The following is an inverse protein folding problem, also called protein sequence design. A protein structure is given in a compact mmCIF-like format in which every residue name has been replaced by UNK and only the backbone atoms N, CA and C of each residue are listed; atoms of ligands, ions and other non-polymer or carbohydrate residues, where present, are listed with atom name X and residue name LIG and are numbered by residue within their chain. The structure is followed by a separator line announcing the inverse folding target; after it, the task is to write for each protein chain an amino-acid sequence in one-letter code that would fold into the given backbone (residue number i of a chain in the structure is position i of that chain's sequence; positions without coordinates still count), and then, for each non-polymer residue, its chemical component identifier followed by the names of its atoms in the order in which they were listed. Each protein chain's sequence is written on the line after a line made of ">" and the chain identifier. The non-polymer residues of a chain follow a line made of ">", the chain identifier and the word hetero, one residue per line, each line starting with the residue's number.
data_IF_678620587022
#
_entry.id   IF_678620587022
#
_cell.length_a   1.000
_cell.length_b   1.000
_cell.length_c   1.000
_cell.angle_alpha   90.00
_cell.angle_beta   90.00
_cell.angle_gamma   90.00
#
_symmetry.space_group_name_H-M   'P 1'
#
loop_
_entity.id
_entity.type
_entity.pdbx_description
1 polymer ?
#
# COMPACT_ATOMS: atom_id res chain seq x y z
N UNK A 1 53.83 53.23 -20.51
CA UNK A 1 53.57 52.74 -21.84
C UNK A 1 51.66 53.70 -21.62
N UNK A 2 50.90 53.87 -22.20
CA UNK A 2 49.58 54.37 -22.30
C UNK A 2 48.57 53.60 -21.70
N UNK A 3 48.02 54.28 -20.57
CA UNK A 3 46.44 54.37 -20.24
C UNK A 3 45.32 53.70 -21.62
N UNK A 4 44.41 52.77 -20.55
CA UNK A 4 42.99 52.80 -21.78
C UNK A 4 42.15 52.37 -20.56
N UNK A 5 41.00 53.47 -20.01
CA UNK A 5 40.28 53.68 -19.11
C UNK A 5 38.95 53.59 -19.69
N UNK A 6 38.53 52.20 -19.51
CA UNK A 6 37.14 52.16 -20.33
C UNK A 6 35.63 52.13 -19.56
N UNK A 7 35.17 53.37 -20.01
CA UNK A 7 33.87 53.71 -19.19
C UNK A 7 32.94 52.86 -19.67
N UNK A 8 32.01 52.62 -18.50
CA UNK A 8 30.74 51.54 -18.68
C UNK A 8 29.48 52.40 -19.67
N UNK A 9 28.93 52.15 -20.50
CA UNK A 9 28.11 52.91 -21.38
C UNK A 9 26.91 53.18 -20.25
N UNK A 10 26.32 54.14 -20.38
CA UNK A 10 24.84 54.08 -20.18
C UNK A 10 23.46 53.61 -20.45
N UNK A 11 22.75 53.20 -19.26
CA UNK A 11 21.83 52.29 -19.57
C UNK A 11 20.77 53.22 -19.92
N UNK A 12 20.47 51.75 -21.27
CA UNK A 12 19.11 52.46 -21.64
C UNK A 12 18.20 52.33 -21.19
N UNK A 13 16.95 53.58 -20.73
CA UNK A 13 15.61 53.34 -20.05
C UNK A 13 14.57 53.22 -20.67
N UNK A 14 14.55 51.89 -20.89
CA UNK A 14 13.49 50.62 -20.77
C UNK A 14 11.98 51.50 -20.74
N UNK A 15 11.62 52.14 -21.92
CA UNK A 15 10.17 52.44 -21.81
C UNK A 15 9.29 51.13 -21.64
N UNK A 16 8.52 50.87 -20.16
CA UNK A 16 7.38 50.27 -20.00
C UNK A 16 6.41 49.93 -20.41
N UNK A 17 6.61 50.33 -21.76
CA UNK A 17 5.30 50.31 -22.38
C UNK A 17 4.39 49.12 -22.26
N UNK A 18 3.51 49.05 -21.89
CA UNK A 18 2.24 47.99 -20.86
C UNK A 18 1.25 48.21 -22.35
N UNK A 19 1.40 46.82 -23.03
CA UNK A 19 0.11 47.10 -23.87
C UNK A 19 -0.63 46.22 -23.30
N UNK A 20 -2.09 47.10 -23.50
CA UNK A 20 -3.43 46.56 -22.89
C UNK A 20 -3.91 45.89 -24.44
N UNK A 21 -3.87 44.82 -24.89
CA UNK A 21 -4.09 44.12 -25.84
C UNK A 21 -6.00 43.86 -25.86
N UNK A 22 -7.07 44.35 -26.45
CA UNK A 22 -8.04 44.54 -26.31
C UNK A 22 -8.60 43.13 -26.80
N UNK A 23 -8.95 41.88 -26.24
CA UNK A 23 -8.95 40.96 -26.26
C UNK A 23 -10.70 40.44 -25.17
N UNK A 24 -11.83 41.69 -24.49
CA UNK A 24 -12.47 40.50 -24.12
C UNK A 24 -13.62 41.64 -23.88
N UNK A 25 -14.43 41.49 -25.72
CA UNK A 25 -15.88 42.01 -25.20
C UNK A 25 -16.79 41.15 -24.54
N UNK A 26 -17.76 41.76 -24.26
CA UNK A 26 -19.35 41.39 -23.11
C UNK A 26 -18.91 40.54 -21.71
N UNK A 27 -19.42 40.78 -20.78
CA UNK A 27 -20.24 40.78 -20.31
C UNK A 27 -20.91 42.23 -19.23
N UNK A 28 -21.83 42.28 -18.86
CA UNK A 28 -22.04 43.12 -18.48
C UNK A 28 -22.44 42.68 -16.99
N UNK A 29 -21.69 43.06 -15.82
CA UNK A 29 -21.65 43.10 -14.55
C UNK A 29 -21.03 44.02 -13.80
N UNK A 30 -21.56 44.29 -12.29
CA UNK A 30 -21.14 45.24 -11.61
C UNK A 30 -19.47 45.70 -11.91
N UNK A 31 -18.97 46.51 -12.22
CA UNK A 31 -17.05 46.43 -12.12
C UNK A 31 -16.94 46.70 -10.94
N UNK A 32 -15.87 45.52 -10.65
CA UNK A 32 -15.48 45.36 -9.31
C UNK A 32 -14.44 46.41 -8.98
N UNK A 33 -14.41 47.17 -7.64
CA UNK A 33 -13.83 48.55 -7.44
C UNK A 33 -11.81 48.07 -7.96
N UNK A 34 -11.64 49.23 -8.29
CA UNK A 34 -9.66 49.22 -8.65
C UNK A 34 -9.08 48.47 -7.36
N UNK A 35 -9.65 48.74 -6.38
CA UNK A 35 -9.05 48.16 -4.70
C UNK A 35 -9.50 46.62 -4.94
N UNK A 36 -10.60 46.29 -5.42
CA UNK A 36 -10.97 44.67 -5.32
C UNK A 36 -10.20 44.31 -6.44
N UNK A 37 -9.80 44.55 -7.58
CA UNK A 37 -8.79 43.99 -9.13
C UNK A 37 -7.59 43.95 -8.32
N UNK A 38 -7.24 44.84 -7.66
CA UNK A 38 -6.25 45.01 -6.81
C UNK A 38 -5.44 43.74 -5.99
N UNK A 39 -6.54 43.88 -4.88
CA UNK A 39 -6.84 42.73 -3.89
C UNK A 39 -6.42 41.27 -4.51
N UNK A 40 -7.51 40.74 -6.05
CA UNK A 40 -7.26 39.93 -6.83
C UNK A 40 -5.89 39.46 -7.36
N UNK A 41 -5.57 40.68 -7.79
CA UNK A 41 -3.91 40.50 -8.17
C UNK A 41 -2.98 40.09 -7.42
N UNK A 42 -3.04 40.90 -6.26
CA UNK A 42 -2.07 40.21 -4.76
C UNK A 42 -2.30 39.04 -4.52
N UNK A 43 -3.74 38.45 -4.23
CA UNK A 43 -4.18 37.06 -4.17
C UNK A 43 -3.21 36.13 -5.27
N UNK A 44 -3.39 36.38 -6.38
CA UNK A 44 -2.97 35.82 -7.30
C UNK A 44 -1.54 35.37 -7.28
N UNK A 45 -0.70 36.57 -7.26
CA UNK A 45 0.57 36.80 -7.27
C UNK A 45 0.92 36.14 -6.18
N UNK A 46 0.60 36.02 -4.63
CA UNK A 46 0.81 35.22 -3.13
C UNK A 46 0.84 33.63 -4.16
N UNK A 47 -0.30 33.43 -4.22
CA UNK A 47 -0.48 32.16 -4.52
C UNK A 47 0.33 31.21 -5.80
N UNK A 48 0.66 32.35 -6.56
CA UNK A 48 1.33 31.74 -7.38
C UNK A 48 2.61 31.50 -6.91
N UNK A 49 3.31 32.41 -5.82
CA UNK A 49 4.96 32.77 -5.34
C UNK A 49 4.62 31.35 -4.15
N UNK A 50 3.59 30.50 -3.77
CA UNK A 50 3.56 29.73 -2.83
C UNK A 50 3.38 28.36 -3.64
N UNK A 51 3.04 28.31 -4.90
CA UNK A 51 3.14 27.51 -5.52
C UNK A 51 4.36 26.74 -6.31
N UNK A 52 5.15 28.06 -6.47
CA UNK A 52 6.63 27.82 -7.26
C UNK A 52 7.37 27.43 -5.82
N UNK A 53 7.50 27.74 -4.34
CA UNK A 53 7.98 27.58 -3.07
C UNK A 53 7.94 25.95 -2.98
N UNK A 54 6.91 25.63 -2.76
CA UNK A 54 5.71 24.25 -2.82
C UNK A 54 6.42 23.17 -4.34
N UNK A 55 6.55 23.69 -5.45
CA UNK A 55 7.54 23.23 -6.50
C UNK A 55 8.75 22.99 -6.05
N UNK A 56 9.70 24.13 -6.06
CA UNK A 56 11.14 23.91 -5.13
C UNK A 56 11.19 22.86 -4.37
N UNK A 57 10.37 22.99 -3.29
CA UNK A 57 10.38 22.29 -1.94
C UNK A 57 10.16 20.50 -2.36
N UNK A 58 9.23 20.32 -2.79
CA UNK A 58 8.66 18.84 -4.05
C UNK A 58 10.22 18.32 -5.21
N UNK A 59 11.02 19.62 -5.50
CA UNK A 59 11.73 19.30 -6.53
C UNK A 59 13.74 19.12 -5.62
N UNK A 60 13.31 19.84 -4.58
CA UNK A 60 14.53 19.32 -3.31
C UNK A 60 14.61 18.03 -2.60
N UNK A 61 13.31 17.94 -2.11
CA UNK A 61 12.68 16.22 -1.91
C UNK A 61 12.95 15.44 -2.47
N UNK A 62 12.46 15.41 -3.36
CA UNK A 62 12.90 14.45 -4.52
C UNK A 62 14.43 13.82 -4.70
N UNK A 63 15.09 15.06 -4.93
CA UNK A 63 16.97 14.54 -5.20
C UNK A 63 17.53 14.18 -4.02
N UNK A 64 17.08 14.87 -2.87
CA UNK A 64 17.43 14.14 -1.74
C UNK A 64 17.38 13.05 -1.12
N UNK A 65 15.46 12.43 -1.56
CA UNK A 65 15.18 11.21 -1.74
C UNK A 65 16.06 10.16 -2.76
N UNK A 66 15.89 10.83 -3.87
CA UNK A 66 16.77 9.89 -4.73
C UNK A 66 18.57 9.93 -4.93
N UNK A 67 18.95 10.30 -3.46
CA UNK A 67 20.33 10.47 -3.53
C UNK A 67 20.97 8.89 -3.18
N UNK A 68 22.16 8.03 -4.18
CA UNK A 68 21.78 6.92 -4.56
C UNK A 68 23.19 6.38 -3.10
N UNK A 69 23.45 7.12 -2.32
CA UNK A 69 24.76 6.82 -1.59
C UNK A 69 23.19 6.32 -0.60
N UNK A 70 22.68 7.58 0.25
CA UNK A 70 21.33 7.36 1.13
C UNK A 70 20.08 5.72 0.84
N UNK A 71 19.73 6.01 -0.31
CA UNK A 71 19.30 4.66 -0.77
C UNK A 71 19.64 3.44 -0.79
N UNK A 72 21.66 3.33 -1.01
CA UNK A 72 22.13 1.98 -0.96
C UNK A 72 22.42 1.89 1.15
N UNK A 73 23.13 3.14 1.86
CA UNK A 73 22.62 2.75 3.02
C UNK A 73 21.41 1.98 3.51
N UNK A 74 20.18 3.11 3.08
CA UNK A 74 18.47 2.21 3.60
C UNK A 74 18.52 0.46 3.40
N UNK A 75 19.34 0.39 2.11
CA UNK A 75 18.97 -1.43 1.70
C UNK A 75 19.94 -2.11 2.68
N UNK A 76 20.82 -1.24 3.26
CA UNK A 76 21.41 -1.74 3.95
C UNK A 76 21.20 -2.19 5.61
N UNK A 77 20.64 -1.29 6.03
CA UNK A 77 20.34 -1.22 6.94
C UNK A 77 18.30 -1.77 7.11
N UNK A 78 18.24 -2.12 5.95
CA UNK A 78 16.44 -3.01 6.20
C UNK A 78 17.48 -4.08 6.14
N UNK A 79 18.50 -4.82 5.48
CA UNK A 79 19.12 -6.23 5.54
C UNK A 79 19.52 -6.54 6.75
N UNK A 80 20.06 -5.39 7.69
CA UNK A 80 20.21 -5.77 9.03
C UNK A 80 19.31 -5.67 9.81
N UNK A 81 18.46 -5.10 9.69
CA UNK A 81 16.94 -5.23 10.60
C UNK A 81 16.32 -6.31 10.52
N UNK A 82 16.43 -7.11 9.22
CA UNK A 82 15.45 -8.51 8.44
C UNK A 82 16.35 -9.22 9.58
N UNK A 83 18.00 -9.25 9.71
CA UNK A 83 19.01 -10.31 10.51
C UNK A 83 18.53 -10.70 11.80
N UNK A 84 18.31 -9.06 12.34
CA UNK A 84 17.94 -9.10 13.42
C UNK A 84 16.67 -10.14 14.09
N UNK A 85 15.40 -10.35 12.85
CA UNK A 85 14.57 -11.37 13.57
C UNK A 85 14.78 -13.10 13.46
N UNK A 86 15.96 -13.43 12.95
CA UNK A 86 16.85 -14.66 12.30
C UNK A 86 16.20 -15.66 13.75
N UNK A 87 15.61 -16.83 14.00
CA UNK A 87 15.18 -17.56 14.77
C UNK A 87 13.85 -17.31 15.28
N UNK A 88 13.40 -16.40 14.84
CA UNK A 88 11.96 -15.94 15.48
C UNK A 88 11.15 -17.06 14.42
N UNK A 89 10.01 -18.42 15.21
CA UNK A 89 9.36 -19.18 14.41
C UNK A 89 8.26 -18.22 13.42
N UNK A 90 7.76 -18.94 12.30
CA UNK A 90 6.65 -18.58 11.30
C UNK A 90 5.12 -18.43 12.39
N UNK A 91 4.56 -19.36 12.67
CA UNK A 91 3.46 -18.89 13.28
C UNK A 91 3.09 -20.33 14.29
N UNK A 92 2.78 -19.91 15.45
CA UNK A 92 2.23 -20.78 16.73
C UNK A 92 1.51 -21.91 16.49
N UNK A 93 0.46 -21.99 15.63
CA UNK A 93 -0.32 -22.98 15.61
C UNK A 93 0.72 -23.77 14.64
N UNK A 94 1.44 -23.96 14.08
CA UNK A 94 2.56 -24.65 13.68
C UNK A 94 3.21 -25.65 14.32
N UNK A 95 3.33 -25.42 15.58
CA UNK A 95 3.99 -26.13 16.57
C UNK A 95 3.46 -26.31 18.07
N UNK A 96 3.98 -27.48 18.75
CA UNK A 96 3.40 -28.25 19.32
C UNK A 96 3.74 -27.72 21.11
N UNK A 97 2.73 -27.64 21.96
CA UNK A 97 2.21 -26.80 22.73
C UNK A 97 4.42 -27.15 23.66
N UNK A 98 4.30 -28.15 23.70
CA UNK A 98 5.67 -28.48 24.57
C UNK A 98 7.11 -28.09 23.63
N UNK A 99 6.89 -27.30 22.77
CA UNK A 99 7.40 -27.34 21.67
C UNK A 99 8.76 -25.91 22.69
N UNK A 100 9.60 -25.62 21.96
CA UNK A 100 9.92 -23.97 22.78
C UNK A 100 9.95 -23.10 21.75
N UNK A 101 9.14 -23.58 20.83
CA UNK A 101 8.82 -22.42 19.81
C UNK A 101 7.57 -22.04 19.76
N UNK A 102 6.27 -22.53 20.26
CA UNK A 102 5.32 -22.21 20.65
C UNK A 102 5.08 -21.26 21.40
N UNK A 103 6.22 -21.09 22.85
CA UNK A 103 6.14 -20.41 23.64
C UNK A 103 6.65 -18.54 23.14
N UNK A 104 7.11 -18.84 21.81
CA UNK A 104 7.75 -17.92 21.32
C UNK A 104 6.79 -16.25 21.75
N UNK A 105 7.45 -14.96 22.06
CA UNK A 105 7.52 -13.92 21.94
C UNK A 105 6.66 -13.28 21.07
N UNK A 106 6.85 -13.94 19.77
CA UNK A 106 6.63 -12.64 18.18
C UNK A 106 6.60 -14.48 17.29
N UNK A 107 5.69 -14.13 16.42
CA UNK A 107 5.59 -15.28 14.80
C UNK A 107 5.88 -14.13 13.57
N UNK A 108 6.38 -14.51 12.92
CA UNK A 108 6.61 -13.88 11.55
C UNK A 108 6.36 -14.65 10.50
N UNK A 109 4.94 -14.56 9.96
CA UNK A 109 4.99 -14.98 8.05
C UNK A 109 5.89 -14.11 7.21
N UNK A 110 6.10 -14.92 6.36
CA UNK A 110 6.38 -14.04 4.96
C UNK A 110 6.22 -12.64 4.85
N UNK A 111 4.95 -12.28 5.09
CA UNK A 111 4.91 -10.90 4.89
C UNK A 111 4.76 -10.03 6.35
N UNK A 112 4.64 -10.52 7.24
CA UNK A 112 4.85 -10.34 8.47
C UNK A 112 6.50 -10.19 8.63
N UNK A 113 7.11 -10.79 8.20
CA UNK A 113 8.64 -10.51 8.54
C UNK A 113 9.11 -9.19 7.73
N UNK A 114 8.74 -8.69 6.07
CA UNK A 114 8.88 -7.64 6.00
C UNK A 114 7.89 -6.41 6.54
N UNK A 115 6.87 -6.51 6.69
CA UNK A 115 5.99 -6.04 7.36
C UNK A 115 6.49 -4.92 8.51
N UNK A 116 6.98 -6.53 9.23
CA UNK A 116 7.98 -5.96 10.65
C UNK A 116 8.45 -4.97 10.67
N UNK A 117 10.14 -5.10 9.60
CA UNK A 117 11.28 -4.35 9.54
C UNK A 117 10.70 -3.14 8.64
N UNK A 118 9.77 -2.96 8.15
CA UNK A 118 9.51 -1.89 7.42
C UNK A 118 8.59 -0.77 8.58
N UNK A 119 8.31 -1.42 9.40
CA UNK A 119 7.58 -0.56 10.50
C UNK A 119 8.71 -0.29 11.38
N UNK A 120 9.97 -0.95 11.89
CA UNK A 120 10.72 -0.74 12.78
C UNK A 120 11.69 0.61 12.22
N UNK A 121 11.65 0.99 10.68
CA UNK A 121 12.38 1.62 10.01
C UNK A 121 11.45 2.72 9.19
N UNK A 122 10.30 2.87 10.29
CA UNK A 122 9.40 3.80 9.26
C UNK A 122 9.95 5.53 8.56
N UNK A 123 10.76 5.34 9.92
CA UNK A 123 11.50 6.97 10.01
C UNK A 123 12.26 7.13 8.83
N UNK A 124 13.29 5.93 8.66
CA UNK A 124 14.17 6.23 8.17
C UNK A 124 13.39 6.10 6.80
N UNK A 125 12.64 5.26 6.30
CA UNK A 125 12.10 5.48 5.03
C UNK A 125 10.82 6.39 4.85
N UNK A 126 10.36 7.28 6.23
CA UNK A 126 9.46 8.67 5.66
C UNK A 126 8.04 7.63 5.34
N UNK A 127 8.05 6.85 5.92
CA UNK A 127 6.43 6.14 5.60
C UNK A 127 5.82 4.66 6.64
N UNK A 128 4.75 4.45 6.38
CA UNK A 128 4.80 3.17 7.91
C UNK A 128 4.18 2.22 5.93
N UNK A 129 4.11 0.96 6.19
CA UNK A 129 3.78 -0.27 5.53
C UNK A 129 2.46 -0.23 6.00
N UNK A 130 1.37 -0.23 5.19
CA UNK A 130 -0.22 -1.00 5.67
C UNK A 130 0.10 -2.77 5.96
N UNK A 131 -1.14 -2.77 6.49
CA UNK A 131 -1.30 -3.94 7.08
C UNK A 131 -2.05 -5.20 5.97
N UNK A 132 -1.48 -5.02 4.58
CA UNK A 132 -1.73 -5.99 3.71
C UNK A 132 -0.79 -6.88 3.65
N UNK A 133 -0.94 -7.73 2.94
CA UNK A 133 -0.46 -9.43 2.41
C UNK A 133 0.97 -8.68 1.54
N UNK A 134 1.54 -9.96 1.66
CA UNK A 134 2.32 -10.24 -0.16
C UNK A 134 1.67 -9.32 -1.31
N UNK A 135 0.46 -9.63 -1.68
CA UNK A 135 -0.03 -9.27 -3.16
C UNK A 135 -0.06 -7.55 -2.76
N UNK A 136 -0.36 -6.71 -2.02
CA UNK A 136 -0.33 -5.44 -1.27
C UNK A 136 0.68 -4.97 -1.28
N UNK A 137 2.24 -5.67 -1.12
CA UNK A 137 3.30 -5.30 -1.58
C UNK A 137 4.03 -5.47 -2.64
N UNK A 138 3.92 -6.58 -3.19
CA UNK A 138 3.67 -6.71 -5.15
C UNK A 138 3.47 -5.33 -5.48
N UNK A 139 1.80 -5.22 -5.09
CA UNK A 139 0.81 -3.95 -6.15
C UNK A 139 1.46 -2.52 -5.75
N UNK A 140 2.68 -2.31 -4.46
CA UNK A 140 3.29 -1.63 -4.45
C UNK A 140 4.82 -0.91 -5.06
N UNK A 141 5.27 -2.14 -5.52
CA UNK A 141 7.04 -2.11 -6.12
C UNK A 141 6.22 -2.44 -7.81
N UNK A 142 6.24 -1.09 -8.66
CA UNK A 142 5.95 -1.11 -10.13
C UNK A 142 7.22 -1.87 -10.97
N UNK A 143 8.75 -1.31 -10.44
CA UNK A 143 9.61 -2.13 -10.93
C UNK A 143 10.17 -3.73 -10.63
N UNK A 144 9.78 -4.32 -11.86
CA UNK A 144 10.03 -5.68 -11.92
C UNK A 144 11.72 -5.75 -12.20
N UNK A 145 12.06 -6.73 -12.08
CA UNK A 145 13.50 -6.72 -12.28
C UNK A 145 13.68 -8.40 -13.03
N UNK A 146 14.27 -8.28 -14.46
CA UNK A 146 14.51 -9.53 -15.21
C UNK A 146 15.24 -10.56 -14.85
N UNK A 147 16.54 -9.84 -15.40
CA UNK A 147 17.90 -10.31 -14.90
C UNK A 147 18.58 -10.54 -13.17
N UNK A 148 19.19 -11.73 -12.81
CA UNK A 148 19.80 -11.59 -11.39
C UNK A 148 20.79 -10.85 -11.01
N UNK A 149 21.77 -10.39 -12.65
CA UNK A 149 22.34 -9.54 -12.16
C UNK A 149 22.03 -7.76 -11.98
N UNK A 150 20.99 -7.36 -12.05
CA UNK A 150 20.25 -6.33 -11.76
C UNK A 150 20.09 -5.91 -10.17
N UNK A 151 19.85 -7.42 -9.85
CA UNK A 151 19.21 -7.33 -8.21
C UNK A 151 19.82 -6.71 -7.32
N UNK A 152 19.68 -5.69 -6.49
CA UNK A 152 20.03 -5.45 -5.77
C UNK A 152 20.11 -5.67 -3.94
N UNK A 153 20.32 -5.86 -3.16
CA UNK A 153 20.37 -6.18 -1.56
C UNK A 153 19.14 -5.48 -0.67
N UNK A 154 18.20 -6.31 -0.68
CA UNK A 154 17.17 -5.67 -0.20
C UNK A 154 15.92 -5.44 -1.10
N UNK A 155 16.13 -6.04 -2.30
CA UNK A 155 14.91 -6.14 -3.20
C UNK A 155 13.85 -7.54 -2.96
N UNK A 156 13.34 -7.43 -3.63
CA UNK A 156 12.01 -8.62 -2.94
C UNK A 156 11.74 -9.37 -4.12
N UNK A 157 11.90 -10.57 -3.85
CA UNK A 157 11.43 -11.51 -4.43
C UNK A 157 9.90 -12.33 -4.04
N UNK A 158 8.75 -12.31 -5.05
CA UNK A 158 7.59 -12.74 -5.08
C UNK A 158 7.64 -13.82 -5.63
N UNK A 159 6.56 -14.85 -5.15
CA UNK A 159 6.11 -16.03 -6.35
C UNK A 159 4.59 -15.80 -5.84
N UNK A 160 4.53 -16.23 -7.28
CA UNK A 160 3.00 -16.41 -8.12
C UNK A 160 3.27 -17.88 -7.99
N UNK A 161 1.69 -18.77 -7.53
CA UNK A 161 1.55 -20.13 -7.55
C UNK A 161 0.16 -20.29 -7.22
N UNK A 162 -0.31 -21.41 -7.31
CA UNK A 162 -1.48 -21.96 -7.10
C UNK A 162 -1.75 -23.10 -6.24
N UNK A 163 -2.04 -22.88 -4.53
CA UNK A 163 -2.68 -23.91 -3.75
C UNK A 163 -3.05 -25.11 -4.03
N UNK A 164 -2.37 -26.29 -3.86
CA UNK A 164 -2.64 -27.39 -4.00
C UNK A 164 -4.22 -27.76 -3.67
N UNK A 165 -4.47 -27.47 -2.68
CA UNK A 165 -5.66 -26.97 -1.69
C UNK A 165 -7.18 -26.10 -1.90
N UNK A 166 -7.88 -26.74 -3.35
CA UNK A 166 -8.63 -25.72 -4.03
C UNK A 166 -9.68 -24.61 -2.63
N UNK A 167 -10.23 -25.42 -1.75
CA UNK A 167 -10.57 -24.14 0.13
C UNK A 167 -9.76 -23.67 0.27
N UNK A 168 -8.63 -23.32 -0.16
CA UNK A 168 -7.65 -22.29 0.15
C UNK A 168 -7.73 -20.75 -0.07
N UNK A 169 -7.80 -19.82 0.63
CA UNK A 169 -8.43 -18.55 -0.21
C UNK A 169 -7.26 -17.66 -0.88
N UNK A 170 -7.86 -17.97 -2.26
CA UNK A 170 -6.99 -17.48 -3.28
C UNK A 170 -6.24 -16.21 -2.99
N UNK A 171 -5.25 -15.73 -3.29
CA UNK A 171 -4.59 -14.33 -2.90
C UNK A 171 -4.66 -13.54 -4.56
N UNK A 172 -4.92 -12.65 -4.41
CA UNK A 172 -4.64 -11.30 -5.04
C UNK A 172 -3.27 -11.69 -6.30
N UNK A 173 -3.50 -11.49 -7.26
CA UNK A 173 -2.71 -11.83 -8.19
C UNK A 173 -1.87 -13.31 -8.25
N UNK A 174 -2.83 -14.47 -7.82
CA UNK A 174 -1.93 -15.68 -7.01
C UNK A 174 -0.19 -15.34 -6.18
N UNK A 175 -0.02 -13.90 -5.70
CA UNK A 175 1.15 -13.89 -5.07
C UNK A 175 0.63 -14.58 -4.01
N UNK A 176 1.51 -15.90 -3.31
CA UNK A 176 1.53 -16.94 -2.44
C UNK A 176 2.74 -16.31 -1.36
N UNK A 177 3.80 -15.73 -1.43
CA UNK A 177 4.86 -15.83 -1.04
C UNK A 177 5.79 -14.62 -1.43
N UNK A 178 6.57 -14.23 -0.61
CA UNK A 178 7.83 -12.80 -0.33
C UNK A 178 8.79 -13.57 0.44
N UNK A 179 9.87 -12.90 -0.20
CA UNK A 179 11.41 -13.17 0.27
C UNK A 179 12.36 -11.63 0.25
N UNK A 180 13.16 -11.17 0.97
CA UNK A 180 14.30 -10.10 0.76
C UNK A 180 15.17 -11.10 0.09
N UNK A 181 15.80 -10.51 -1.07
CA UNK A 181 16.89 -10.24 -1.76
C UNK A 181 18.48 -10.18 -0.87
N UNK A 182 19.11 -11.11 -0.78
CA UNK A 182 20.29 -11.10 0.25
C UNK A 182 21.31 -9.90 -0.63
N UNK A 183 21.65 -9.90 -1.85
CA UNK A 183 22.60 -9.37 -2.84
C UNK A 183 23.22 -10.32 -3.12
N UNK A 184 23.94 -11.68 -2.63
CA UNK A 184 24.61 -12.57 -2.80
C UNK A 184 24.29 -13.79 -3.47
N UNK A 185 23.95 -13.68 -5.20
CA UNK A 185 23.33 -14.23 -6.06
C UNK A 185 22.09 -14.50 -5.59
N UNK A 186 21.52 -15.76 -5.90
CA UNK A 186 20.24 -16.24 -5.33
C UNK A 186 19.99 -16.22 -4.04
N UNK A 187 20.67 -16.25 -2.75
CA UNK A 187 20.35 -15.85 -1.61
C UNK A 187 19.34 -15.26 -0.84
N UNK A 188 18.33 -15.45 -0.66
CA UNK A 188 17.55 -14.92 0.43
C UNK A 188 17.21 -14.98 1.73
N UNK A 189 16.57 -13.63 2.20
CA UNK A 189 16.29 -13.56 3.50
C UNK A 189 14.27 -14.10 4.02
N UNK A 190 14.49 -15.05 4.55
CA UNK A 190 12.68 -15.51 4.64
C UNK A 190 11.66 -16.02 5.82
N UNK A 191 10.66 -16.00 5.90
CA UNK A 191 9.78 -17.65 6.58
C UNK A 191 9.32 -18.54 5.46
N UNK A 192 9.95 -18.89 5.55
CA UNK A 192 9.90 -20.36 4.87
C UNK A 192 8.52 -21.60 4.48
N UNK A 193 8.62 -21.97 5.45
CA UNK A 193 8.09 -22.94 6.08
C UNK A 193 7.26 -23.37 6.90
N UNK A 194 5.67 -23.68 7.15
CA UNK A 194 5.01 -23.64 8.26
C UNK A 194 5.60 -23.58 9.65
N UNK A 195 6.06 -24.86 9.98
CA UNK A 195 7.36 -25.66 10.97
C UNK A 195 8.51 -24.60 11.29
N UNK A 196 8.89 -23.50 10.48
CA UNK A 196 10.18 -22.63 9.76
C UNK A 196 10.41 -21.90 10.99
N UNK A 197 11.89 -20.96 10.94
CA UNK A 197 11.94 -20.03 11.39
C UNK A 197 12.49 -18.96 10.48
N UNK A 198 12.41 -17.63 10.38
CA UNK A 198 13.00 -16.82 10.01
C UNK A 198 14.78 -16.87 9.81
N UNK A 199 15.34 -17.50 8.65
CA UNK A 199 16.87 -17.67 8.00
C UNK A 199 17.00 -17.22 6.79
N UNK A 200 18.56 -17.57 6.73
CA UNK A 200 18.79 -17.41 5.34
C UNK A 200 18.92 -18.66 4.42
N UNK A 201 18.50 -18.61 3.27
CA UNK A 201 18.08 -19.90 2.43
C UNK A 201 19.14 -19.31 0.51
N UNK A 202 19.45 -20.61 0.50
CA UNK A 202 20.92 -20.31 -0.57
C UNK A 202 20.30 -19.95 -2.09
N UNK A 203 19.07 -20.29 -1.83
CA UNK A 203 18.48 -19.49 -3.33
C UNK A 203 16.85 -19.38 -3.02
N UNK A 204 16.13 -18.29 -3.74
CA UNK A 204 15.01 -17.86 -3.92
C UNK A 204 13.95 -19.02 -4.10
N UNK A 205 14.50 -19.95 -5.50
CA UNK A 205 13.95 -20.97 -6.04
C UNK A 205 13.45 -22.53 -5.15
N UNK A 206 12.67 -22.53 -4.74
CA UNK A 206 12.17 -24.26 -3.92
C UNK A 206 11.04 -24.60 -4.26
N UNK A 207 10.51 -26.12 -3.96
CA UNK A 207 9.13 -26.57 -4.29
C UNK A 207 8.15 -26.18 -2.94
N UNK A 208 7.39 -25.59 -3.07
CA UNK A 208 6.02 -26.17 -1.69
C UNK A 208 5.58 -27.07 -1.42
N UNK A 209 5.01 -27.29 -0.38
CA UNK A 209 4.13 -28.52 -0.12
C UNK A 209 2.95 -27.80 -0.75
N UNK A 210 2.82 -26.51 -0.08
CA UNK A 210 1.52 -25.83 -0.36
C UNK A 210 0.68 -25.33 -1.58
N UNK A 211 1.68 -25.25 -2.29
CA UNK A 211 1.71 -24.69 -4.15
C UNK A 211 2.62 -25.36 -5.06
N UNK A 212 1.47 -24.90 -5.67
CA UNK A 212 2.81 -25.73 -7.51
C UNK A 212 2.47 -24.67 -8.35
N UNK A 213 3.07 -25.23 -9.58
CA UNK A 213 3.65 -24.01 -10.55
C UNK A 213 3.86 -22.43 -10.40
N UNK A 214 5.06 -22.58 -9.84
CA UNK A 214 5.64 -21.46 -8.81
C UNK A 214 6.74 -20.51 -9.94
N UNK A 215 6.00 -19.28 -10.38
CA UNK A 215 6.66 -18.60 -10.93
C UNK A 215 7.33 -17.26 -10.56
N UNK A 216 8.66 -16.66 -10.14
CA UNK A 216 8.96 -15.79 -9.53
C UNK A 216 9.10 -14.34 -9.89
N UNK A 217 8.98 -13.54 -9.29
CA UNK A 217 9.58 -12.33 -10.04
C UNK A 217 10.24 -11.26 -8.83
N UNK A 218 10.69 -10.58 -9.58
CA UNK A 218 12.27 -9.93 -8.39
C UNK A 218 11.39 -8.60 -8.52
N UNK A 219 11.46 -7.68 -7.52
CA UNK A 219 10.80 -6.63 -7.63
C UNK A 219 11.67 -5.45 -7.04
N UNK A 220 12.06 -4.41 -6.96
CA UNK A 220 12.73 -3.64 -6.83
C UNK A 220 12.99 -2.45 -6.04
N UNK A 221 12.89 -2.35 -4.82
CA UNK A 221 12.22 -1.69 -3.55
C UNK A 221 13.00 -0.17 -3.76
N UNK A 222 13.85 0.14 -5.11
CA UNK A 222 13.84 1.62 -4.96
C UNK A 222 12.70 2.54 -4.80
N UNK A 223 11.38 1.98 -5.29
CA UNK A 223 10.22 3.07 -4.85
C UNK A 223 10.46 3.46 -3.15
N UNK A 224 10.41 2.41 -2.38
CA UNK A 224 10.27 2.37 -0.86
C UNK A 224 11.27 3.13 -0.24
N UNK A 225 12.78 3.27 -0.88
CA UNK A 225 13.65 4.28 -0.42
C UNK A 225 13.79 5.34 -0.77
N UNK A 226 12.88 5.79 -1.98
CA UNK A 226 12.39 7.00 -2.38
C UNK A 226 11.35 7.32 -1.17
N UNK A 227 10.68 6.53 -0.44
CA UNK A 227 9.39 7.20 0.52
C UNK A 227 8.35 6.82 -0.25
N UNK A 228 8.27 6.48 -1.37
CA UNK A 228 6.71 5.93 -1.74
C UNK A 228 6.03 4.99 -1.55
N UNK A 229 4.85 4.79 -1.11
CA UNK A 229 3.82 3.31 -0.57
C UNK A 229 3.01 3.72 -1.11
N UNK A 230 2.50 3.12 -2.40
CA UNK A 230 1.06 3.73 -2.80
C UNK A 230 1.06 2.15 -3.83
N UNK A 231 -0.20 1.53 -4.03
CA UNK A 231 -0.47 0.97 -4.74
C UNK A 231 -0.39 1.47 -6.04
N UNK A 232 -0.25 0.96 -7.41
CA UNK A 232 -0.28 0.61 -8.78
C UNK A 232 -1.21 0.12 -9.52
N UNK A 233 -1.95 -1.17 -8.79
CA UNK A 233 -2.22 -2.21 -9.47
C UNK A 233 -3.94 -1.25 -9.21
N UNK A 234 -4.83 -1.07 -11.00
CA UNK A 234 -5.80 -1.12 -10.84
C UNK A 234 -7.41 -1.72 -10.76
N UNK A 235 -6.66 -3.48 -10.15
CA UNK A 235 -7.62 -4.10 -9.80
C UNK A 235 -7.82 -4.14 -8.19
N UNK A 236 -7.19 -3.57 -7.58
CA UNK A 236 -7.35 -3.58 -5.73
C UNK A 236 -7.00 -2.46 -5.24
N UNK A 237 -8.07 -2.09 -4.89
CA UNK A 237 -8.21 -0.77 -4.47
C UNK A 237 -7.82 -1.06 -3.02
N UNK A 238 -7.15 -1.25 -2.58
CA UNK A 238 -6.28 -1.36 -1.59
C UNK A 238 -6.70 -0.44 -0.42
N UNK A 239 -7.78 -0.30 0.41
CA UNK A 239 -8.17 0.13 1.80
C UNK A 239 -6.89 0.75 2.72
N UNK A 240 -6.67 1.43 2.87
CA UNK A 240 -5.53 2.12 3.85
C UNK A 240 -6.65 2.38 4.54
N UNK A 241 -7.22 1.44 6.08
CA UNK A 241 -7.86 1.96 7.33
C UNK A 241 -6.94 3.03 7.76
N UNK A 242 -6.95 4.31 7.41
CA UNK A 242 -6.41 5.09 8.28
C UNK A 242 -7.46 5.86 9.42
N UNK A 243 -9.12 5.43 8.83
CA UNK A 243 -10.05 5.95 9.58
C UNK A 243 -11.05 4.85 9.28
N UNK A 244 -10.74 3.60 10.48
CA UNK A 244 -11.74 2.78 11.32
C UNK A 244 -11.31 2.78 12.56
N UNK A 245 -11.44 3.92 13.13
CA UNK A 245 -11.67 3.85 14.66
C UNK A 245 -13.43 2.84 14.87
N UNK A 246 -13.25 1.70 15.70
CA UNK A 246 -14.13 1.15 15.57
C UNK A 246 -15.67 1.93 16.39
N UNK A 247 -16.67 1.36 15.42
CA UNK A 247 -18.18 1.89 16.00
C UNK A 247 -18.19 2.00 18.23
N UNK A 248 -17.43 1.54 18.64
CA UNK A 248 -16.95 1.49 19.94
C UNK A 248 -16.57 2.02 20.43
N UNK A 249 -15.10 2.63 19.10
CA UNK A 249 -13.86 3.48 20.03
C UNK A 249 -14.65 5.06 20.38
N UNK A 250 -14.02 5.60 21.80
CA UNK A 250 -14.52 6.38 22.30
C UNK A 250 -13.74 8.16 21.19
N UNK A 251 -13.10 7.62 20.39
CA UNK A 251 -12.71 8.32 19.52
C UNK A 251 -13.18 8.63 18.19
N UNK A 252 -14.21 7.93 18.14
CA UNK A 252 -14.92 7.90 16.65
C UNK A 252 -15.94 8.93 16.05
N UNK A 253 -15.30 9.95 15.38
CA UNK A 253 -15.45 11.00 14.74
C UNK A 253 -17.27 10.94 14.31
N UNK A 254 -17.53 11.54 14.70
CA UNK A 254 -19.56 11.60 14.39
C UNK A 254 -19.54 12.08 13.00
N UNK A 255 -18.68 12.73 12.46
CA UNK A 255 -18.87 13.37 11.29
C UNK A 255 -19.52 12.06 9.88
N UNK A 256 -19.49 11.03 10.27
CA UNK A 256 -19.72 9.93 8.67
C UNK A 256 -21.84 10.41 8.94
N UNK A 257 -22.29 10.80 9.86
CA UNK A 257 -23.59 10.95 10.26
C UNK A 257 -24.39 11.94 9.03
N UNK A 258 -23.45 13.36 8.92
CA UNK A 258 -23.65 13.91 8.40
C UNK A 258 -23.52 14.02 6.78
N UNK A 259 -22.79 12.96 6.48
CA UNK A 259 -22.84 12.80 5.21
C UNK A 259 -23.66 11.70 4.50
N UNK A 260 -24.27 11.02 5.38
CA UNK A 260 -25.04 10.08 5.60
C UNK A 260 -26.72 10.86 5.18
N UNK A 261 -26.73 12.06 6.19
CA UNK A 261 -27.76 13.09 6.29
C UNK A 261 -28.56 13.67 4.97
N UNK A 262 -26.87 13.76 4.34
CA UNK A 262 -26.97 14.96 2.88
C UNK A 262 -27.64 13.98 1.54
N UNK A 263 -26.73 12.94 1.83
CA UNK A 263 -27.25 12.05 0.20
C UNK A 263 -29.01 11.34 0.69
N UNK A 264 -29.06 11.15 2.03
CA UNK A 264 -31.05 10.38 2.30
C UNK A 264 -32.09 11.32 1.65
N UNK A 265 -32.21 12.57 1.77
CA UNK A 265 -33.03 13.86 1.62
C UNK A 265 -33.01 13.86 0.07
N UNK A 266 -31.72 13.42 -0.84
CA UNK A 266 -32.86 13.75 -2.36
C UNK A 266 -33.36 12.30 -2.61
N UNK A 267 -32.76 11.05 -2.17
CA UNK A 267 -33.63 10.36 -2.95
C UNK A 267 -34.81 9.50 -2.23
N UNK A 268 -35.51 9.85 -1.49
CA UNK A 268 -36.77 9.97 -1.05
C UNK A 268 -37.71 10.32 -1.92
N UNK A 269 -37.47 11.68 -2.24
CA UNK A 269 -38.42 12.90 -3.46
C UNK A 269 -38.26 11.52 -4.85
N UNK A 270 -37.39 10.71 -5.29
CA UNK A 270 -37.39 10.33 -6.69
C UNK A 270 -38.18 8.76 -6.59
N UNK A 271 -38.04 8.30 -5.49
CA UNK A 271 -38.96 6.85 -5.46
C UNK A 271 -40.47 6.99 -5.00
N UNK A 272 -40.70 8.32 -4.53
CA UNK A 272 -42.48 8.28 -4.58
C UNK A 272 -42.96 8.29 -6.04
N UNK A 273 -42.07 9.65 -7.03
CA UNK A 273 -42.59 9.48 -8.29
C UNK A 273 -42.42 7.89 -9.24
N UNK A 274 -41.59 6.93 -8.86
CA UNK A 274 -41.52 5.82 -9.35
C UNK A 274 -42.22 4.95 -9.05
N UNK A 275 -42.93 4.63 -8.16
CA UNK A 275 -44.09 3.98 -7.80
C UNK A 275 -45.53 4.17 -8.42
N UNK A 276 -45.72 5.63 -8.54
CA UNK A 276 -47.25 5.83 -9.21
C UNK A 276 -47.05 5.51 -10.37
N UNK A 277 -45.55 5.70 -11.65
CA UNK A 277 -45.76 5.04 -13.04
C UNK A 277 -46.14 3.78 -13.13
N UNK A 278 -45.69 3.11 -12.38
CA UNK A 278 -45.67 1.19 -12.37
C UNK A 278 -46.86 0.72 -11.79
N UNK A 279 -48.02 1.64 -10.97
CA UNK A 279 -49.67 1.05 -10.90
C UNK A 279 -50.14 1.29 -12.15
N UNK A 280 -50.11 2.33 -13.20
CA UNK A 280 -51.10 2.10 -14.28
C UNK A 280 -50.65 1.78 -15.27
N UNK A 281 -49.26 0.57 -15.79
CA UNK A 281 -49.03 -0.36 -16.35
C UNK A 281 -48.99 -1.88 -16.18
N UNK A 282 -50.07 -2.21 -15.08
CA UNK A 282 -50.32 -3.59 -14.72
C UNK A 282 -51.78 -3.80 -14.77
N UNK A 283 -52.60 -2.59 -15.28
CA UNK A 283 -53.95 -3.02 -15.56
C UNK A 283 -54.68 -3.33 -17.08
N UNK A 284 -53.38 -3.06 -17.50
CA UNK A 284 -53.41 -3.92 -19.59
C UNK A 284 -52.84 -4.63 -19.91
N UNK A 285 -53.07 -5.73 -19.18
CA UNK A 285 -51.90 -6.90 -19.84
C UNK A 285 -52.55 -8.15 -19.33
N UNK A 286 -54.13 -8.12 -18.44
CA UNK A 286 -54.91 -9.33 -18.05
C UNK A 286 -55.50 -9.57 -18.91
N UNK A 287 -55.42 -9.95 -20.39
CA UNK A 287 -56.64 -10.37 -21.06
C UNK A 287 -55.57 -11.02 -22.51
N UNK A 288 -55.40 -12.45 -22.42
CA UNK A 288 -55.26 -13.49 -23.52
C UNK A 288 -54.27 -14.89 -23.03
N UNK A 289 -55.14 -15.60 -23.86
CA UNK A 289 -54.23 -16.90 -23.91
C UNK A 289 -54.28 -18.05 -22.66
N UNK A 290 -55.57 -18.53 -22.60
CA UNK A 290 -55.71 -20.28 -22.42
C UNK A 290 -55.26 -20.72 -23.86
N UNK A 291 -54.84 -22.34 -24.39
CA UNK A 291 -55.09 -23.20 -23.51
C UNK A 291 -53.23 -23.96 -24.22
N UNK A 292 -53.38 -25.39 -23.95
CA UNK A 292 -53.92 -26.38 -23.12
C UNK A 292 -53.16 -27.94 -22.53
N UNK A 293 -53.64 -28.96 -22.19
CA UNK A 293 -52.66 -29.68 -21.74
C UNK A 293 -52.16 -30.43 -22.73
N UNK A 294 -51.39 -32.17 -22.39
CA UNK A 294 -52.02 -33.29 -22.36
C UNK A 294 -50.25 -33.67 -21.72
N UNK A 295 -50.92 -34.94 -21.26
CA UNK A 295 -49.54 -35.93 -20.75
C UNK A 295 -50.17 -37.45 -21.22
N UNK A 296 -49.48 -38.72 -21.29
CA UNK A 296 -48.89 -39.63 -19.80
C UNK A 296 -47.41 -40.19 -20.11
N UNK A 297 -46.54 -40.97 -18.96
CA UNK A 297 -47.20 -42.46 -18.62
C UNK A 297 -45.95 -43.72 -18.46
N UNK A 298 -45.45 -44.43 -17.83
CA UNK A 298 -45.41 -45.49 -17.82
C UNK A 298 -44.15 -46.58 -18.68
N UNK A 299 -43.28 -47.23 -18.61
CA UNK A 299 -43.12 -48.43 -17.19
C UNK A 299 -41.63 -48.74 -17.41
N UNK A 300 -40.82 -49.09 -15.77
CA UNK A 300 -40.18 -50.02 -15.90
C UNK A 300 -38.94 -51.08 -15.88
N UNK A 301 -38.28 -51.77 -15.06
CA UNK A 301 -37.66 -53.01 -14.99
C UNK A 301 -36.36 -53.18 -15.42
N UNK A 302 -35.12 -54.23 -15.29
CA UNK A 302 -35.20 -55.19 -13.89
C UNK A 302 -33.80 -56.15 -14.60
N UNK A 303 -33.31 -56.44 -13.73
CA UNK A 303 -32.24 -57.89 -13.27
C UNK A 303 -30.89 -57.48 -14.09
N UNK A 304 -29.85 -58.28 -13.70
CA UNK A 304 -29.18 -59.00 -12.62
C UNK A 304 -27.81 -59.13 -13.11
N UNK A 305 -26.85 -59.35 -11.72
CA UNK A 305 -26.20 -60.50 -10.66
C UNK A 305 -25.18 -61.11 -11.04
N UNK A 306 -24.08 -61.49 -10.49
CA UNK A 306 -23.35 -62.46 -10.98
C UNK A 306 -21.92 -61.41 -10.40
N UNK A 307 -21.20 -61.79 -9.62
CA UNK A 307 -20.14 -62.86 -9.29
C UNK A 307 -18.47 -63.06 -9.72
N UNK A 308 -17.54 -63.36 -9.19
CA UNK A 308 -16.95 -64.20 -7.93
C UNK A 308 -15.45 -63.90 -7.82
N UNK A 309 -15.14 -64.10 -6.26
CA UNK A 309 -14.09 -64.71 -6.18
C UNK A 309 -12.18 -63.53 -6.07
N UNK A 310 -11.82 -64.11 -4.84
CA UNK A 310 -10.22 -63.91 -4.55
C UNK A 310 -9.42 -62.82 -5.10
N UNK A 311 -8.15 -62.81 -4.83
CA UNK A 311 -7.38 -63.16 -3.46
C UNK A 311 -6.84 -63.21 -2.14
N UNK A 312 -5.97 -62.95 -1.59
CA UNK A 312 -4.69 -62.13 -1.36
C UNK A 312 -3.54 -61.64 -1.39
N UNK A 313 -3.46 -60.17 -0.81
CA UNK A 313 -2.02 -60.06 -0.50
C UNK A 313 -2.20 -59.16 0.67
N UNK A 314 -0.69 -59.60 2.14
CA UNK A 314 -0.84 -58.52 2.76
C UNK A 314 0.73 -57.36 2.44
N UNK A 315 0.13 -55.94 2.43
CA UNK A 315 1.19 -55.19 2.21
C UNK A 315 1.12 -54.03 3.43
N UNK A 316 1.97 -53.48 4.45
CA UNK A 316 1.64 -52.64 5.46
C UNK A 316 1.91 -51.36 4.88
N UNK A 317 1.13 -50.69 4.82
CA UNK A 317 1.32 -48.75 4.76
C UNK A 317 0.65 -48.27 6.12
N UNK A 318 1.34 -47.28 6.59
CA UNK A 318 1.12 -46.27 7.50
C UNK A 318 0.42 -45.23 7.39
N UNK A 319 -1.04 -45.56 7.88
CA UNK A 319 -2.13 -44.62 7.48
C UNK A 319 -1.93 -43.51 8.81
N UNK A 320 -1.22 -42.07 8.87
CA UNK A 320 -1.87 -41.80 10.03
C UNK A 320 -2.89 -40.55 9.72
N UNK A 321 -3.85 -40.85 10.52
CA UNK A 321 -4.98 -40.04 10.53
C UNK A 321 -5.21 -38.53 10.58
N UNK A 322 -5.75 -37.96 9.06
CA UNK A 322 -5.64 -36.51 9.72
C UNK A 322 -7.31 -35.92 10.31
N UNK A 323 -6.87 -35.71 11.33
CA UNK A 323 -8.47 -35.27 12.23
C UNK A 323 -9.20 -34.07 11.41
N UNK A 324 -10.23 -33.96 10.84
CA UNK A 324 -11.00 -33.08 10.62
C UNK A 324 -11.41 -32.26 11.55
N UNK A 325 -10.52 -31.31 12.13
CA UNK A 325 -11.11 -30.06 13.41
C UNK A 325 -11.50 -28.91 12.26
N UNK A 326 -12.86 -29.00 12.69
CA UNK A 326 -13.41 -27.50 12.07
C UNK A 326 -13.57 -26.19 12.64
N UNK A 327 -13.94 -25.27 12.14
CA UNK A 327 -13.43 -24.25 12.42
C UNK A 327 -13.88 -23.38 13.02
N UNK A 328 -14.42 -23.21 14.70
CA UNK A 328 -14.52 -21.81 15.21
C UNK A 328 -13.61 -20.20 14.84
N UNK A 329 -14.28 -19.53 15.76
CA UNK A 329 -13.97 -18.23 15.13
C UNK A 329 -12.95 -17.33 15.32
N UNK A 330 -12.65 -16.86 14.24
CA UNK A 330 -10.81 -16.19 14.64
C UNK A 330 -11.36 -14.94 15.61
N UNK A 331 -10.25 -14.86 16.86
CA UNK A 331 -10.57 -13.52 17.86
C UNK A 331 -9.32 -12.49 17.36
N UNK A 332 -10.32 -11.68 17.60
CA UNK A 332 -9.65 -10.84 17.26
C UNK A 332 -8.22 -9.76 17.98
N UNK A 333 -6.93 -9.95 17.86
CA UNK A 333 -5.87 -9.72 18.66
C UNK A 333 -5.94 -7.96 19.10
N UNK A 334 -5.88 -7.64 19.93
CA UNK A 334 -5.89 -6.39 20.51
C UNK A 334 -4.02 -5.74 20.89
N UNK A 335 -3.58 -4.87 20.19
CA UNK A 335 -2.30 -4.18 19.59
C UNK A 335 -3.06 -2.87 20.83
N UNK A 336 -2.45 -2.82 22.54
CA UNK A 336 -2.10 -1.48 22.73
C UNK A 336 -1.35 -0.40 22.12
N UNK A 337 -1.79 0.50 21.39
CA UNK A 337 -0.39 1.54 21.25
C UNK A 337 -0.98 2.99 21.47
N UNK A 338 -0.16 3.67 21.81
CA UNK A 338 -0.13 5.01 22.36
C UNK A 338 -0.33 5.80 21.06
N UNK A 339 -1.68 7.02 21.24
CA UNK A 339 -1.96 7.97 20.14
C UNK A 339 -1.24 9.21 19.56
N UNK A 340 -0.18 9.06 18.59
CA UNK A 340 0.33 10.32 17.70
C UNK A 340 0.15 10.45 16.20
N UNK A 341 -0.81 11.29 16.05
CA UNK A 341 -1.19 12.12 14.88
C UNK A 341 -0.57 11.50 13.57
N UNK A 342 -1.23 11.66 12.50
CA UNK A 342 -0.97 11.82 11.32
C UNK A 342 -0.66 13.50 10.70
N UNK A 343 0.61 13.79 10.95
CA UNK A 343 1.26 15.19 10.23
C UNK A 343 2.81 15.09 9.73
N UNK A 344 3.05 14.32 9.13
CA UNK A 344 4.50 13.77 9.17
C UNK A 344 4.74 14.78 7.75
N UNK A 345 4.82 15.07 7.16
CA UNK A 345 4.89 15.63 5.72
C UNK A 345 5.71 17.02 6.17
N UNK A 346 5.12 17.53 6.61
CA UNK A 346 5.68 19.24 6.89
C UNK A 346 7.23 19.38 7.76
N UNK A 347 7.11 18.39 8.83
CA UNK A 347 7.94 18.61 9.88
C UNK A 347 9.12 18.93 10.05
N UNK A 348 9.85 18.93 9.08
CA UNK A 348 11.42 18.44 8.14
C UNK A 348 11.82 19.80 8.10
N UNK A 349 10.78 21.07 8.13
CA UNK A 349 10.89 22.49 7.80
C UNK A 349 10.92 23.95 8.02
N UNK A 350 9.70 23.52 9.55
CA UNK A 350 9.77 24.44 10.48
C UNK A 350 10.28 24.50 11.86
N UNK A 351 11.69 24.87 11.70
CA UNK A 351 12.04 25.26 13.16
C UNK A 351 13.33 26.39 13.31
N UNK A 352 12.84 27.23 12.74
CA UNK A 352 14.49 28.56 12.80
C UNK A 352 13.64 29.96 13.22
N UNK A 353 12.87 29.84 14.31
CA UNK A 353 12.76 30.97 15.10
C UNK A 353 12.49 31.24 16.51
N UNK A 354 13.85 31.38 17.12
CA UNK A 354 14.44 32.34 18.49
C UNK A 354 13.34 32.31 19.66
N UNK A 355 13.21 31.43 20.66
CA UNK A 355 13.56 31.51 21.97
C UNK A 355 14.57 30.70 23.28
N UNK A 356 15.14 31.32 23.71
CA UNK A 356 16.18 30.91 24.83
C UNK A 356 15.11 30.01 25.48
N UNK A 357 15.21 28.37 26.08
CA UNK A 357 15.44 27.77 27.43
C UNK A 357 16.72 26.93 27.54
N UNK A 358 17.14 26.67 28.50
CA UNK A 358 18.45 25.63 28.51
C UNK A 358 18.36 24.21 29.08
N UNK A 359 18.05 23.28 28.42
CA UNK A 359 17.63 21.77 28.83
C UNK A 359 18.54 20.86 28.02
N UNK A 360 19.69 19.97 28.48
CA UNK A 360 20.05 19.04 27.70
C UNK A 360 19.63 18.51 26.90
N UNK A 361 20.66 18.69 25.58
CA UNK A 361 20.32 17.64 24.21
C UNK A 361 20.93 16.60 24.41
N UNK A 362 20.54 15.48 24.01
CA UNK A 362 21.98 14.18 23.46
C UNK A 362 21.99 15.06 21.75
N UNK A 363 23.37 13.68 21.46
CA UNK A 363 23.94 14.32 20.44
C UNK A 363 23.36 13.85 19.18
N UNK A 364 23.25 15.14 18.39
CA UNK A 364 22.69 15.58 17.13
C UNK A 364 23.74 15.11 16.42
N UNK A 365 23.90 14.22 14.93
CA UNK A 365 24.48 13.25 14.10
C UNK A 365 24.46 14.38 13.23
N UNK A 366 26.03 15.46 13.15
CA UNK A 366 26.79 16.23 12.09
C UNK A 366 25.88 16.38 10.69
N UNK A 367 25.02 16.93 10.59
CA UNK A 367 24.80 17.63 9.49
C UNK A 367 24.27 18.87 9.62
N UNK A 368 25.19 19.89 9.95
CA UNK A 368 24.62 21.42 9.83
C UNK A 368 26.04 22.16 10.40
N UNK A 369 26.88 22.79 9.36
CA UNK A 369 28.06 23.48 9.39
C UNK A 369 28.58 23.95 8.18
N UNK A 370 27.76 24.29 6.90
CA UNK A 370 28.81 25.14 6.08
C UNK A 370 27.73 26.29 4.98
N UNK A 371 27.24 27.24 5.70
CA UNK A 371 25.94 28.30 4.61
C UNK A 371 25.61 29.52 5.87
N UNK A 372 26.82 29.87 6.86
CA UNK A 372 27.21 31.17 7.25
C UNK A 372 28.68 32.32 7.04
N UNK A 373 28.67 32.68 5.62
CA UNK A 373 29.14 33.91 5.60
C UNK A 373 29.06 33.89 3.70
N UNK A 374 28.30 34.61 3.64
CA UNK A 374 28.16 35.36 2.32
C UNK A 374 27.75 36.73 2.31
N UNK A 375 27.55 37.36 3.09
CA UNK A 375 27.37 39.14 2.90
C UNK A 375 28.12 40.10 2.69
N UNK A 376 28.48 40.96 1.55
CA UNK A 376 29.21 41.64 1.46
C UNK A 376 28.05 42.41 0.06
#
# INVERSE_FOLDING_TARGET
>A
MSVVSSLPKARSSTSFMISLDESCTKSSSSSASLQDSFKNYRNIKLDDIKKKLNEANKTLRKSFRSNPDRMLNLRLKFIEQAKKYFGVPYAQKNFSPDSPEYNSKLFLDCCGLVRRVMRDLEYDFGFRIGGGNQAYMFDTLPKTIENLQDVKPGDLVFIKAIYYNPKMKKQPHNITHVEIMLGEGEKTIGARWNNGKVQIFDSYKFTSKSYHSAEYYIKSIDPWLMGFCRSYCSKHAWRYNTVLRHKKSIFYLNEHKKFLKTNSTNDLTAKKKKKKKKKKKKKSAKKKIETNQVSPVVENKKLEANDDSSDDQESQDSQEEEEQIENEDEPAEQENTPSSTAYYDDFYLLKSNNTNTNTHLRPYTSIERSFETLNL
#
